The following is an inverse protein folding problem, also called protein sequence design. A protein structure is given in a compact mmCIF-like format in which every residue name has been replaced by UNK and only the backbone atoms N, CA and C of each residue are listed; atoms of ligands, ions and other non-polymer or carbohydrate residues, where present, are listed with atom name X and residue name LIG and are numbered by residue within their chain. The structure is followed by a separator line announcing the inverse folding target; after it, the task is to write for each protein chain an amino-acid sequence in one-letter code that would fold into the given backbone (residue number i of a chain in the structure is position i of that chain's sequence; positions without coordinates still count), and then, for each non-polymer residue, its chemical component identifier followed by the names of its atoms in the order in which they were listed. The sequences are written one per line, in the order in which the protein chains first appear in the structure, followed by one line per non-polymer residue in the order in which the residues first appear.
data_IF_863477217230
#
_entry.id   IF_863477217230
#
_cell.length_a   1.000
_cell.length_b   1.000
_cell.length_c   1.000
_cell.angle_alpha   90.00
_cell.angle_beta   90.00
_cell.angle_gamma   90.00
#
_symmetry.space_group_name_H-M   'P 1'
#
loop_
_entity.id
_entity.type
_entity.pdbx_description
1 polymer ?
#
# COMPACT_ATOMS: atom_id res chain seq x y z
N UNK A 1 -0.53 2.50 -22.03
CA UNK A 1 1.04 1.42 -21.92
C UNK A 1 1.03 0.46 -22.29
N UNK A 2 1.84 -0.02 -22.58
CA UNK A 2 2.11 -1.71 -23.29
C UNK A 2 2.74 -1.84 -21.19
N UNK A 3 2.17 -2.97 -21.15
CA UNK A 3 2.48 -4.38 -19.77
C UNK A 3 3.91 -3.93 -19.59
N UNK A 4 4.82 -4.66 -20.82
CA UNK A 4 6.24 -4.55 -20.72
C UNK A 4 6.57 -3.27 -20.26
N UNK A 5 6.30 -2.10 -21.01
CA UNK A 5 6.94 -1.39 -20.41
C UNK A 5 7.00 -0.47 -19.17
N UNK A 6 5.93 -1.18 -18.67
CA UNK A 6 5.72 -0.51 -17.08
C UNK A 6 6.11 -1.06 -16.06
N UNK A 7 6.71 -2.39 -16.54
CA UNK A 7 7.95 -3.50 -15.84
C UNK A 7 9.06 -2.19 -15.45
N UNK A 8 9.42 -2.31 -17.42
CA UNK A 8 10.93 -1.92 -16.92
C UNK A 8 11.20 -0.72 -16.73
N UNK A 9 9.77 0.72 -17.07
CA UNK A 9 10.38 1.34 -16.16
C UNK A 9 9.96 2.04 -14.79
N UNK A 10 9.38 1.18 -14.27
CA UNK A 10 9.24 1.29 -12.37
C UNK A 10 10.47 1.53 -12.53
N UNK A 11 10.35 2.49 -11.20
CA UNK A 11 11.54 2.62 -10.28
C UNK A 11 10.84 3.51 -9.09
N UNK A 12 11.72 3.08 -8.21
CA UNK A 12 11.71 3.71 -6.60
C UNK A 12 11.88 5.19 -6.62
N UNK A 13 10.69 6.08 -6.62
CA UNK A 13 11.03 7.40 -6.88
C UNK A 13 10.83 7.54 -5.51
N UNK A 14 11.76 8.99 -5.47
CA UNK A 14 12.29 9.83 -3.78
C UNK A 14 12.04 11.55 -3.97
N UNK A 15 11.34 11.37 -5.05
CA UNK A 15 11.77 13.07 -5.57
C UNK A 15 10.45 13.24 -6.20
N UNK A 16 8.94 14.29 -5.67
CA UNK A 16 7.98 14.61 -6.58
C UNK A 16 7.91 15.68 -6.66
N UNK A 17 7.07 16.32 -7.38
CA UNK A 17 6.62 17.71 -8.00
C UNK A 17 6.09 17.78 -7.25
N UNK A 18 6.07 18.92 -6.09
CA UNK A 18 4.86 19.41 -5.28
C UNK A 18 3.80 20.42 -6.28
N UNK A 19 4.16 21.01 -7.25
CA UNK A 19 2.55 21.45 -7.96
C UNK A 19 1.85 20.07 -8.64
N UNK A 20 2.22 19.11 -8.50
CA UNK A 20 1.53 18.25 -8.77
C UNK A 20 0.75 17.03 -7.77
N UNK A 21 -0.80 17.68 -8.26
CA UNK A 21 -1.76 17.05 -6.73
C UNK A 21 -2.44 15.78 -7.83
N UNK A 22 -1.89 14.47 -6.74
CA UNK A 22 -2.87 13.51 -7.29
C UNK A 22 -4.37 13.65 -6.35
N UNK A 23 -5.71 13.56 -7.20
CA UNK A 23 -6.59 13.20 -7.15
C UNK A 23 -7.54 12.17 -6.52
N UNK A 24 -8.73 12.24 -5.66
CA UNK A 24 -9.26 11.32 -4.55
C UNK A 24 -9.26 10.65 -5.78
N UNK A 25 -9.89 11.02 -6.54
CA UNK A 25 -10.55 10.10 -7.62
C UNK A 25 -9.15 9.19 -8.37
N UNK A 26 -8.37 9.46 -8.71
CA UNK A 26 -7.03 8.74 -9.08
C UNK A 26 -6.77 7.74 -8.29
N UNK A 27 -6.96 7.90 -6.86
CA UNK A 27 -6.39 7.49 -5.99
C UNK A 27 -7.69 5.91 -5.77
N UNK A 28 -9.07 6.90 -6.10
CA UNK A 28 -10.03 5.11 -5.84
C UNK A 28 -9.44 4.39 -6.83
N UNK A 29 -9.60 4.74 -8.50
CA UNK A 29 -9.14 3.98 -9.35
C UNK A 29 -7.48 3.17 -8.93
N UNK A 30 -6.87 3.24 -8.56
CA UNK A 30 -6.08 2.75 -7.83
C UNK A 30 -5.99 1.62 -7.20
N UNK A 31 -6.42 1.75 -5.74
CA UNK A 31 -7.48 0.60 -5.48
C UNK A 31 -8.32 -0.10 -5.70
N UNK A 32 -8.94 0.37 -6.58
CA UNK A 32 -10.09 -0.38 -7.65
C UNK A 32 -9.03 -1.74 -7.99
N UNK A 33 -8.07 -1.11 -8.97
CA UNK A 33 -7.18 -2.33 -9.79
C UNK A 33 -6.80 -2.99 -8.13
N UNK A 34 -6.01 -2.63 -7.40
CA UNK A 34 -5.42 -3.27 -6.39
C UNK A 34 -6.30 -4.36 -6.11
N UNK A 35 -7.61 -4.08 -5.96
CA UNK A 35 -8.49 -5.34 -5.64
C UNK A 35 -8.96 -6.85 -6.22
N UNK A 36 -8.46 -6.37 -7.54
CA UNK A 36 -8.07 -7.38 -8.80
C UNK A 36 -7.20 -8.71 -8.18
N UNK A 37 -6.21 -8.20 -7.24
CA UNK A 37 -4.78 -9.10 -7.00
C UNK A 37 -5.70 -10.37 -6.22
N UNK A 38 -4.57 -11.57 -5.97
CA UNK A 38 -5.11 -12.39 -5.58
C UNK A 38 -4.81 -12.81 -3.77
N UNK A 39 -5.58 -13.43 -3.29
CA UNK A 39 -5.17 -13.30 -1.75
C UNK A 39 -5.32 -14.79 -1.11
N UNK A 40 -4.58 -15.16 0.06
CA UNK A 40 -4.71 -16.78 0.38
C UNK A 40 -5.74 -16.79 0.48
N UNK A 41 -6.83 -17.93 -0.07
CA UNK A 41 -8.19 -18.24 0.16
C UNK A 41 -8.91 -17.31 -0.36
N UNK A 42 -8.84 -16.33 -0.86
CA UNK A 42 -9.95 -15.31 -1.00
C UNK A 42 -9.42 -14.46 0.51
N UNK A 43 -8.78 -14.23 0.66
CA UNK A 43 -9.17 -13.59 2.60
C UNK A 43 -9.47 -12.06 2.67
N UNK A 44 -8.75 -11.04 1.36
CA UNK A 44 -9.16 -10.32 1.16
C UNK A 44 -8.92 -8.76 2.02
N UNK A 45 -7.47 -9.56 2.95
CA UNK A 45 -6.90 -8.62 4.25
C UNK A 45 -6.69 -7.52 3.94
N UNK A 46 -6.46 -7.02 2.91
CA UNK A 46 -5.57 -5.31 2.57
C UNK A 46 -6.39 -4.35 3.04
N UNK A 47 -5.46 -3.77 3.26
CA UNK A 47 -6.16 -2.02 3.83
C UNK A 47 -5.59 -1.38 3.46
N UNK A 48 -6.63 0.16 3.18
CA UNK A 48 -5.79 1.33 2.37
C UNK A 48 -6.01 2.40 3.54
N UNK A 49 -5.56 3.36 3.78
CA UNK A 49 -5.93 4.76 4.48
C UNK A 49 -4.67 5.67 3.73
N UNK A 50 -5.74 6.29 3.14
CA UNK A 50 -5.19 7.69 2.19
C UNK A 50 -5.50 8.80 2.69
N UNK A 51 -3.76 9.34 2.95
CA UNK A 51 -3.97 10.42 3.43
C UNK A 51 -3.61 11.50 2.60
N UNK A 52 -4.88 12.61 2.48
CA UNK A 52 -5.17 13.43 1.12
C UNK A 52 -5.01 14.83 1.98
N UNK A 53 -5.68 15.26 3.04
CA UNK A 53 -4.81 16.59 3.56
C UNK A 53 -3.91 16.98 3.63
N UNK A 54 -3.27 18.16 3.36
CA UNK A 54 -1.90 18.36 3.42
C UNK A 54 -1.58 18.58 5.45
N UNK A 55 -2.59 19.03 6.45
CA UNK A 55 -2.12 19.11 7.47
C UNK A 55 -1.81 17.53 7.95
N UNK A 56 -2.75 16.50 7.50
CA UNK A 56 -2.64 15.47 8.13
C UNK A 56 -1.47 14.57 7.71
N UNK A 57 -1.11 14.40 6.01
CA UNK A 57 0.07 14.37 5.21
C UNK A 57 0.84 14.86 6.14
N UNK A 58 1.28 16.15 6.48
CA UNK A 58 2.20 16.65 7.39
C UNK A 58 2.70 16.14 9.07
N UNK A 59 1.47 15.74 9.35
CA UNK A 59 1.54 15.07 10.75
C UNK A 59 2.49 13.90 10.63
N UNK A 60 1.50 13.27 9.70
CA UNK A 60 2.03 11.51 9.56
C UNK A 60 3.47 11.57 8.85
N UNK A 61 3.39 12.36 8.27
CA UNK A 61 5.50 12.86 8.02
C UNK A 61 6.54 12.43 8.76
N UNK A 62 5.84 13.61 9.53
CA UNK A 62 6.54 14.49 10.46
C UNK A 62 6.64 13.59 11.71
N UNK A 63 5.33 12.87 12.45
CA UNK A 63 5.36 12.40 13.69
C UNK A 63 5.46 10.64 13.71
N UNK A 64 5.07 10.10 11.87
CA UNK A 64 5.21 8.62 12.03
C UNK A 64 6.40 8.14 11.25
N UNK A 65 6.76 8.80 10.66
CA UNK A 65 7.92 8.27 9.33
C UNK A 65 9.34 8.44 10.14
N UNK A 66 9.97 7.97 10.04
CA UNK A 66 11.79 7.78 10.29
C UNK A 66 12.32 9.12 9.17
N UNK A 67 13.12 9.99 9.98
CA UNK A 67 13.91 10.57 9.25
C UNK A 67 14.09 10.96 7.76
N UNK A 68 14.79 10.03 7.52
CA UNK A 68 15.35 9.30 6.22
C UNK A 68 13.54 9.51 5.18
N UNK A 69 12.54 8.40 6.01
CA UNK A 69 11.63 7.97 4.97
C UNK A 69 10.47 9.41 4.60
N UNK A 70 10.81 10.36 6.08
CA UNK A 70 10.08 11.33 5.79
C UNK A 70 11.05 12.56 4.66
N UNK A 71 12.14 12.54 4.68
CA UNK A 71 12.63 13.26 3.86
C UNK A 71 12.25 12.31 2.04
N UNK A 72 12.02 11.05 2.24
CA UNK A 72 12.18 10.72 0.87
C UNK A 72 10.50 10.88 0.36
N UNK A 73 9.63 11.25 1.05
CA UNK A 73 8.10 11.61 0.70
C UNK A 73 7.97 13.26 0.62
N UNK A 74 8.97 13.82 1.21
CA UNK A 74 9.08 15.91 0.77
C UNK A 74 8.01 15.84 -0.36
N UNK A 75 7.36 16.53 -0.53
CA UNK A 75 6.96 17.28 -2.15
C UNK A 75 5.65 16.20 -2.37
N UNK A 76 5.45 14.61 -2.02
CA UNK A 76 4.06 13.79 -2.62
C UNK A 76 2.70 14.45 -2.33
N UNK A 77 1.99 14.26 -2.96
CA UNK A 77 0.63 15.01 -2.95
C UNK A 77 -0.44 14.46 -1.83
N UNK A 78 0.17 12.99 -1.55
CA UNK A 78 -0.95 11.74 -0.85
C UNK A 78 0.34 10.97 0.06
N UNK A 79 -0.24 10.61 0.49
CA UNK A 79 0.48 8.81 1.32
C UNK A 79 -0.22 7.57 1.59
N UNK A 80 -0.31 6.76 1.24
CA UNK A 80 -1.21 5.62 1.51
C UNK A 80 -0.42 4.74 2.35
N UNK A 81 -0.84 4.78 3.66
CA UNK A 81 -0.81 3.94 4.97
C UNK A 81 -1.51 2.12 4.35
N UNK A 82 -0.72 1.58 4.61
CA UNK A 82 -1.52 -0.03 4.15
C UNK A 82 -0.81 -1.39 5.08
N UNK A 83 -2.22 -1.94 5.53
CA UNK A 83 -2.60 -2.59 6.12
C UNK A 83 -3.20 -4.37 6.31
N UNK A 84 -3.11 -5.04 6.87
CA UNK A 84 -3.66 -6.26 6.68
C UNK A 84 -4.53 -6.85 8.02
N UNK A 85 -5.32 -7.13 7.97
CA UNK A 85 -6.17 -8.34 8.88
C UNK A 85 -5.49 -9.18 9.47
N UNK A 86 -4.97 -9.01 10.74
CA UNK A 86 -4.68 -9.70 11.33
C UNK A 86 -5.34 -11.81 11.45
N UNK A 87 -4.91 -12.47 11.33
CA UNK A 87 -5.02 -14.22 11.49
C UNK A 87 -6.37 -14.43 10.40
N UNK A 88 -6.14 -14.07 9.46
CA UNK A 88 -7.69 -14.37 8.56
C UNK A 88 -6.88 -14.92 7.45
N UNK A 89 -5.83 -14.31 6.17
CA UNK A 89 -4.73 -14.68 5.43
C UNK A 89 -3.52 -15.72 5.99
N UNK A 90 -3.61 -17.24 5.58
CA UNK A 90 -2.46 -17.93 6.16
C UNK A 90 -3.12 -18.77 7.81
N UNK A 91 -4.18 -18.74 7.98
CA UNK A 91 -5.23 -19.69 8.82
C UNK A 91 -6.15 -20.15 8.60
N UNK A 92 -6.36 -21.22 9.01
CA UNK A 92 -7.62 -21.94 8.99
C UNK A 92 -8.61 -21.21 9.95
N UNK A 93 -9.72 -22.14 9.61
CA UNK A 93 -11.21 -21.73 10.03
C UNK A 93 -11.13 -21.88 11.72
N UNK A 94 -10.33 -22.75 12.39
CA UNK A 94 -10.61 -23.24 13.36
C UNK A 94 -9.14 -21.65 14.24
N UNK A 95 -8.99 -20.82 13.80
CA UNK A 95 -8.45 -19.69 14.17
C UNK A 95 -6.69 -20.35 14.05
N UNK A 96 -6.03 -21.31 13.76
CA UNK A 96 -4.74 -21.70 13.59
C UNK A 96 -4.12 -21.43 12.67
N UNK A 97 -2.59 -21.27 12.49
CA UNK A 97 -1.99 -20.64 11.36
C UNK A 97 -2.36 -22.27 10.63
N UNK A 98 -1.73 -22.18 9.47
CA UNK A 98 -1.48 -23.00 8.37
C UNK A 98 -0.82 -23.83 8.28
N UNK A 99 0.61 -22.75 8.79
CA UNK A 99 1.94 -23.04 8.57
C UNK A 99 3.00 -21.95 9.24
N UNK A 100 4.27 -22.02 9.74
CA UNK A 100 5.13 -21.09 10.17
C UNK A 100 5.11 -20.12 9.67
N UNK A 101 4.59 -19.29 8.50
CA UNK A 101 4.72 -17.98 8.09
C UNK A 101 3.32 -17.39 8.70
N UNK A 102 2.32 -18.40 9.15
CA UNK A 102 0.83 -17.17 10.22
C UNK A 102 0.26 -16.05 9.36
N UNK A 103 0.55 -14.60 9.76
CA UNK A 103 0.68 -13.59 9.36
C UNK A 103 1.08 -13.07 8.36
N UNK A 104 2.32 -13.64 8.07
CA UNK A 104 3.40 -13.34 6.51
C UNK A 104 2.44 -13.64 5.35
N UNK A 105 1.34 -14.72 5.27
CA UNK A 105 0.67 -14.53 3.97
C UNK A 105 0.03 -13.08 3.93
N UNK A 106 -0.77 -12.53 5.01
CA UNK A 106 -1.18 -11.53 4.50
C UNK A 106 -0.36 -10.23 4.66
N UNK A 107 0.79 -10.26 4.33
CA UNK A 107 1.98 -9.30 4.12
C UNK A 107 2.15 -9.34 2.79
N UNK A 108 2.25 -11.24 2.54
CA UNK A 108 3.08 -11.16 1.16
C UNK A 108 1.48 -10.91 -0.19
N UNK A 109 0.56 -11.00 0.25
CA UNK A 109 -1.19 -10.58 -0.44
C UNK A 109 -1.10 -9.03 -0.44
N UNK A 110 -1.02 -8.27 0.42
CA UNK A 110 -0.53 -7.05 0.40
C UNK A 110 0.50 -6.38 -0.55
N UNK A 111 1.71 -7.75 -0.67
CA UNK A 111 2.59 -7.09 -1.52
C UNK A 111 2.29 -7.30 -3.27
N UNK A 112 1.55 -8.30 -3.44
CA UNK A 112 0.79 -8.55 -4.68
C UNK A 112 0.01 -7.39 -4.88
N UNK A 113 -0.77 -7.11 -3.73
CA UNK A 113 -1.88 -5.86 -4.48
C UNK A 113 -1.51 -4.61 -4.38
N UNK A 114 -0.08 -4.47 -4.25
CA UNK A 114 0.41 -2.84 -3.99
C UNK A 114 1.15 -2.93 -5.06
N UNK A 115 1.65 -3.70 -6.46
CA UNK A 115 2.15 -4.08 -7.45
C UNK A 115 1.84 -3.35 -8.28
#
# INVERSE_FOLDING_TARGET
MEFQKVIESRRSIRKYDAEKKVSEEQIREMIQAAIYAPSWKNSQTARYYCVLSQDMFEKVRTECLPEFNANNVEGASALIVTAVVKNRSGYERSGEPTNELGNGWGVYDLGLANE
#
